data_IF_066749022792
#
_entry.id   IF_066749022792
#
_cell.length_a   1.000
_cell.length_b   1.000
_cell.length_c   1.000
_cell.angle_alpha   90.00
_cell.angle_beta   90.00
_cell.angle_gamma   90.00
#
_symmetry.space_group_name_H-M   'P 1'
#
loop_
_entity.id
_entity.type
_entity.pdbx_description
1 polymer ?
#
# COMPACT_ATOMS: atom_id res chain seq x y z
N UNK A 1 -50.69 1.97 -1.92
CA UNK A 1 -51.99 1.91 -2.38
C UNK A 1 -52.74 3.45 -2.81
N UNK A 2 -53.66 3.82 -3.91
CA UNK A 2 -53.90 4.88 -3.87
C UNK A 2 -54.31 5.69 -3.07
N UNK A 3 -55.31 5.46 -2.34
CA UNK A 3 -56.00 5.90 -1.33
C UNK A 3 -55.96 4.62 -0.49
N UNK A 4 -57.02 4.64 0.92
CA UNK A 4 -57.56 4.04 1.95
C UNK A 4 -58.46 3.69 0.92
N UNK A 5 -59.65 2.12 1.57
CA UNK A 5 -60.39 1.71 0.68
C UNK A 5 -61.71 2.20 0.72
N UNK A 6 -61.65 2.71 1.88
CA UNK A 6 -63.05 4.01 2.60
C UNK A 6 -62.67 5.28 1.91
N UNK A 7 -62.05 5.52 0.99
CA UNK A 7 -61.90 6.91 0.21
C UNK A 7 -62.31 6.40 -1.30
N UNK A 8 -62.15 5.23 -1.49
CA UNK A 8 -62.34 4.94 -2.87
C UNK A 8 -63.50 4.78 -3.05
N UNK A 9 -64.31 4.33 -2.17
CA UNK A 9 -65.30 3.69 -2.19
C UNK A 9 -66.63 5.04 -1.98
N UNK A 10 -66.02 6.09 -1.04
CA UNK A 10 -66.76 7.38 -1.17
C UNK A 10 -66.94 7.85 -2.02
N UNK A 11 -66.07 8.17 -2.96
CA UNK A 11 -65.42 8.53 -4.44
C UNK A 11 -66.48 7.87 -5.37
N UNK A 12 -66.56 6.77 -4.85
CA UNK A 12 -67.31 6.13 -5.85
C UNK A 12 -68.35 6.30 -6.29
N UNK A 13 -69.15 6.06 -5.04
CA UNK A 13 -70.65 6.40 -4.27
C UNK A 13 -70.41 7.81 -4.79
N UNK A 14 -70.21 8.63 -4.82
CA UNK A 14 -70.31 10.19 -5.44
C UNK A 14 -70.13 10.26 -6.42
N UNK A 15 -69.79 9.41 -7.47
CA UNK A 15 -69.73 9.49 -8.61
C UNK A 15 -70.95 8.80 -9.35
N UNK A 16 -71.13 7.64 -8.45
CA UNK A 16 -72.80 6.82 -9.16
C UNK A 16 -73.51 7.89 -8.92
N UNK A 17 -73.53 8.49 -7.91
CA UNK A 17 -75.05 9.30 -7.46
C UNK A 17 -74.87 10.91 -8.47
N UNK A 18 -73.34 11.43 -9.07
CA UNK A 18 -73.73 12.41 -9.85
C UNK A 18 -74.18 12.02 -11.06
N UNK A 19 -73.75 10.79 -11.76
CA UNK A 19 -73.87 10.07 -13.44
C UNK A 19 -75.51 9.90 -12.99
N UNK A 20 -76.02 9.45 -12.13
CA UNK A 20 -77.25 9.20 -11.66
C UNK A 20 -78.17 10.56 -12.03
N UNK A 21 -77.72 11.45 -11.71
CA UNK A 21 -78.62 12.96 -11.43
C UNK A 21 -78.41 13.74 -12.58
N UNK A 22 -77.51 12.98 -13.22
CA UNK A 22 -77.29 14.01 -14.49
C UNK A 22 -77.24 13.10 -16.10
N UNK A 23 -78.24 11.81 -16.32
CA UNK A 23 -78.28 10.55 -16.64
C UNK A 23 -78.44 11.18 -18.00
N UNK A 24 -79.82 12.60 -18.30
CA UNK A 24 -80.32 12.89 -19.26
C UNK A 24 -79.23 13.79 -20.23
N UNK A 25 -78.03 14.92 -19.29
CA UNK A 25 -77.10 15.56 -19.80
C UNK A 25 -75.29 15.19 -19.75
N UNK A 26 -74.97 14.05 -18.96
CA UNK A 26 -73.81 13.12 -19.21
C UNK A 26 -73.46 12.86 -20.82
N UNK A 27 -72.28 13.35 -21.30
CA UNK A 27 -71.58 13.57 -22.54
C UNK A 27 -71.49 11.89 -22.84
N UNK A 28 -71.12 11.54 -23.40
CA UNK A 28 -70.36 10.05 -23.53
C UNK A 28 -68.88 10.40 -23.46
N UNK A 29 -68.69 11.44 -23.36
CA UNK A 29 -67.09 11.52 -23.05
C UNK A 29 -66.91 11.39 -22.22
N UNK A 30 -68.18 11.94 -20.82
CA UNK A 30 -67.26 12.01 -19.30
C UNK A 30 -67.83 10.94 -18.79
N UNK A 31 -68.97 9.94 -19.67
CA UNK A 31 -69.38 8.43 -19.12
C UNK A 31 -68.30 7.35 -19.41
N UNK A 32 -67.25 7.49 -20.32
CA UNK A 32 -66.67 6.43 -20.53
C UNK A 32 -65.33 7.10 -19.45
N UNK A 33 -65.08 8.29 -19.34
CA UNK A 33 -63.69 8.37 -18.29
C UNK A 33 -64.42 7.92 -16.96
N UNK A 34 -65.79 7.75 -16.76
CA UNK A 34 -66.28 7.81 -15.17
C UNK A 34 -66.27 5.76 -15.09
N UNK A 35 -66.34 5.30 -16.85
CA UNK A 35 -66.01 3.79 -16.20
C UNK A 35 -64.69 3.48 -16.15
N UNK A 36 -63.83 4.15 -17.19
CA UNK A 36 -62.00 3.32 -16.73
C UNK A 36 -62.12 3.64 -15.23
N UNK A 37 -62.29 4.91 -14.70
CA UNK A 37 -62.05 5.38 -13.15
C UNK A 37 -62.50 4.75 -12.58
N UNK A 38 -63.86 3.78 -12.46
CA UNK A 38 -64.04 2.86 -11.54
C UNK A 38 -63.47 1.85 -12.06
N UNK A 39 -63.35 0.99 -13.25
CA UNK A 39 -62.45 0.20 -13.62
C UNK A 39 -61.41 0.12 -12.92
N UNK A 40 -59.94 1.07 -13.15
CA UNK A 40 -59.12 1.51 -12.54
C UNK A 40 -59.15 1.34 -11.20
N UNK A 41 -59.96 1.87 -10.54
CA UNK A 41 -59.67 1.54 -8.82
C UNK A 41 -60.62 0.55 -7.90
N UNK A 42 -61.20 -0.04 -8.78
CA UNK A 42 -61.69 -1.44 -8.66
C UNK A 42 -60.99 -2.60 -8.29
N UNK A 43 -59.67 -2.25 -9.64
CA UNK A 43 -58.80 -3.38 -9.58
C UNK A 43 -57.58 -2.97 -9.17
N UNK A 44 -56.97 -3.14 -7.98
CA UNK A 44 -55.96 -3.00 -7.17
C UNK A 44 -54.21 -3.85 -7.80
N UNK A 45 -54.79 -4.64 -8.53
CA UNK A 45 -53.77 -5.11 -9.17
C UNK A 45 -53.08 -4.27 -10.51
N UNK A 46 -53.53 -3.61 -11.21
CA UNK A 46 -53.40 -2.70 -12.01
C UNK A 46 -52.18 -1.74 -11.57
N UNK A 47 -52.48 -1.56 -10.17
CA UNK A 47 -51.68 -0.50 -9.46
C UNK A 47 -50.76 -1.02 -8.70
N UNK A 48 -50.30 -2.44 -8.76
CA UNK A 48 -49.20 -2.95 -8.35
C UNK A 48 -48.05 -2.42 -8.94
N UNK A 49 -47.35 -1.71 -8.07
CA UNK A 49 -45.76 -1.30 -8.49
C UNK A 49 -44.82 -2.03 -8.59
N UNK A 50 -44.02 -2.20 -9.81
CA UNK A 50 -42.35 -2.82 -9.53
C UNK A 50 -41.86 -2.25 -8.77
N UNK A 51 -41.06 -2.80 -7.72
CA UNK A 51 -39.92 -2.34 -6.55
C UNK A 51 -38.74 -1.53 -6.84
N UNK A 52 -38.64 -0.92 -7.92
CA UNK A 52 -37.39 0.21 -8.53
C UNK A 52 -38.19 1.10 -8.80
N UNK A 53 -38.06 2.22 -7.81
CA UNK A 53 -39.11 3.53 -7.61
C UNK A 53 -38.37 4.82 -8.57
N UNK A 54 -38.96 5.44 -9.86
CA UNK A 54 -38.58 6.85 -9.87
C UNK A 54 -39.67 7.83 -8.66
N UNK A 55 -38.97 8.79 -8.14
CA UNK A 55 -39.31 9.79 -7.54
C UNK A 55 -40.63 10.16 -7.97
N UNK A 56 -41.33 9.68 -9.36
CA UNK A 56 -42.32 10.67 -9.79
C UNK A 56 -43.84 9.73 -9.36
N UNK A 57 -43.62 8.65 -9.08
CA UNK A 57 -44.64 8.34 -8.72
C UNK A 57 -45.98 8.10 -7.83
N UNK A 58 -44.88 8.56 -6.29
CA UNK A 58 -45.38 8.79 -5.19
C UNK A 58 -46.12 10.18 -5.14
N UNK A 59 -45.54 11.48 -6.23
CA UNK A 59 -46.53 12.60 -6.06
C UNK A 59 -47.67 12.35 -7.20
N UNK A 60 -47.75 11.76 -8.08
CA UNK A 60 -49.18 11.36 -8.79
C UNK A 60 -50.04 10.55 -8.25
N UNK A 61 -49.75 9.60 -7.12
CA UNK A 61 -50.75 9.10 -6.31
C UNK A 61 -51.56 10.07 -5.60
N UNK A 62 -50.54 11.25 -4.79
CA UNK A 62 -51.25 11.87 -4.27
C UNK A 62 -52.07 13.02 -4.61
N UNK A 63 -51.67 13.31 -5.69
CA UNK A 63 -52.75 14.27 -6.92
C UNK A 63 -53.86 13.33 -6.69
N UNK A 64 -53.79 12.24 -7.31
CA UNK A 64 -55.25 11.54 -7.58
C UNK A 64 -56.00 11.50 -6.59
N UNK A 65 -55.30 11.19 -5.07
CA UNK A 65 -56.09 11.27 -4.00
C UNK A 65 -56.72 13.04 -3.27
N UNK A 66 -55.72 13.97 -3.97
CA UNK A 66 -56.67 14.94 -4.02
C UNK A 66 -57.57 15.29 -4.06
N UNK A 67 -57.30 14.93 -5.77
CA UNK A 67 -58.62 15.16 -6.91
C UNK A 67 -59.76 14.29 -6.19
N UNK A 68 -59.61 12.85 -5.74
CA UNK A 68 -61.03 12.06 -5.17
C UNK A 68 -61.26 12.75 -3.98
N UNK A 69 -60.84 13.49 -3.20
CA UNK A 69 -61.32 14.25 -2.11
C UNK A 69 -62.22 15.73 -2.32
N UNK A 70 -62.18 15.83 -3.73
CA UNK A 70 -62.79 17.04 -4.44
C UNK A 70 -64.38 17.12 -5.00
N UNK A 71 -65.23 18.21 -5.02
CA UNK A 71 -66.63 17.45 -5.60
C UNK A 71 -67.19 16.94 -6.66
N UNK A 72 -67.63 16.02 -6.89
CA UNK A 72 -67.70 15.35 -8.41
C UNK A 72 -68.27 16.32 -9.46
N UNK A 73 -67.46 16.87 -10.52
CA UNK A 73 -67.61 17.44 -11.63
C UNK A 73 -66.61 17.06 -12.71
N UNK A 74 -67.52 17.18 -14.54
CA UNK A 74 -66.84 16.70 -15.04
C UNK A 74 -65.24 17.32 -15.29
N UNK A 75 -65.05 18.22 -14.76
CA UNK A 75 -63.22 18.75 -14.75
C UNK A 75 -62.96 17.51 -13.53
N UNK A 76 -63.33 17.31 -12.45
CA UNK A 76 -62.88 16.44 -11.33
C UNK A 76 -62.90 15.14 -12.18
N UNK A 77 -63.28 14.61 -12.72
CA UNK A 77 -63.45 13.34 -13.74
C UNK A 77 -62.68 13.15 -14.77
N UNK A 78 -62.29 14.45 -15.53
CA UNK A 78 -61.19 14.51 -16.16
C UNK A 78 -59.78 14.38 -16.01
N UNK A 79 -59.79 15.34 -15.12
CA UNK A 79 -58.66 15.61 -14.53
C UNK A 79 -57.85 13.97 -13.55
N UNK A 80 -58.80 13.47 -13.12
CA UNK A 80 -58.91 12.12 -12.59
C UNK A 80 -58.22 11.24 -13.47
N UNK A 81 -58.84 10.86 -14.57
CA UNK A 81 -58.92 9.82 -15.91
C UNK A 81 -57.81 10.54 -16.35
N UNK A 82 -56.97 11.72 -16.20
CA UNK A 82 -56.02 11.95 -17.16
C UNK A 82 -54.44 11.64 -16.46
N UNK A 83 -54.66 12.08 -14.67
CA UNK A 83 -53.77 11.57 -13.92
C UNK A 83 -53.51 9.61 -13.65
N UNK A 84 -54.93 9.60 -13.90
CA UNK A 84 -54.59 7.84 -14.24
C UNK A 84 -53.96 7.17 -15.31
N UNK A 85 -54.25 7.85 -16.32
CA UNK A 85 -53.52 7.51 -17.65
C UNK A 85 -52.44 8.01 -17.90
N UNK A 86 -52.17 9.09 -16.90
CA UNK A 86 -50.32 8.82 -17.00
C UNK A 86 -49.33 8.21 -16.15
N UNK A 87 -50.11 7.54 -14.95
CA UNK A 87 -49.38 6.66 -14.11
C UNK A 87 -49.04 4.90 -14.43
N UNK A 88 -50.44 5.09 -15.45
CA UNK A 88 -50.38 4.01 -16.05
C UNK A 88 -49.49 3.82 -17.33
N UNK A 89 -49.37 4.89 -18.03
CA UNK A 89 -48.39 4.81 -18.97
C UNK A 89 -46.68 4.61 -18.52
N UNK A 90 -46.75 5.08 -17.14
CA UNK A 90 -45.33 5.07 -16.92
C UNK A 90 -45.07 3.85 -16.15
N UNK A 91 -46.16 3.40 -15.60
CA UNK A 91 -45.80 1.62 -15.01
C UNK A 91 -45.88 0.76 -16.31
N UNK A 92 -46.90 0.85 -17.38
CA UNK A 92 -46.64 -0.20 -18.54
C UNK A 92 -44.53 -0.06 -18.94
N UNK A 93 -44.22 0.87 -19.34
CA UNK A 93 -43.29 1.37 -19.64
C UNK A 93 -42.06 0.55 -18.87
N UNK A 94 -42.60 0.75 -17.46
CA UNK A 94 -41.25 0.18 -16.39
C UNK A 94 -41.24 -1.28 -16.36
N UNK A 95 -42.49 -2.56 -16.69
CA UNK A 95 -42.66 -3.31 -16.66
C UNK A 95 -41.69 -3.90 -18.43
N UNK A 96 -41.57 -3.08 -19.60
CA UNK A 96 -41.14 -3.45 -20.43
C UNK A 96 -41.73 -3.45 -21.58
N UNK A 97 -42.93 -3.02 -21.40
CA UNK A 97 -44.12 -3.18 -22.96
C UNK A 97 -44.61 -2.00 -22.96
N UNK A 98 -44.09 -0.85 -24.25
CA UNK A 98 -44.76 -0.17 -24.08
C UNK A 98 -45.97 -0.11 -24.90
N UNK A 99 -46.61 -0.74 -25.11
CA UNK A 99 -48.08 -0.96 -25.32
C UNK A 99 -49.27 -0.33 -24.84
N UNK A 100 -49.61 1.14 -26.04
CA UNK A 100 -50.66 1.93 -25.66
C UNK A 100 -52.19 0.99 -25.20
N UNK A 101 -52.24 -0.43 -25.29
CA UNK A 101 -53.33 -1.14 -25.56
C UNK A 101 -53.09 -1.25 -24.27
N UNK A 102 -52.52 -1.83 -23.27
CA UNK A 102 -52.41 -2.48 -21.97
C UNK A 102 -53.62 -2.21 -21.05
N UNK A 103 -53.85 -0.30 -20.75
CA UNK A 103 -55.08 -0.14 -19.93
C UNK A 103 -55.68 1.02 -21.00
N UNK A 104 -57.30 0.87 -20.54
CA UNK A 104 -58.41 1.80 -21.71
C UNK A 104 -57.77 3.13 -21.37
N UNK A 105 -57.80 3.70 -20.39
CA UNK A 105 -57.32 5.63 -20.14
C UNK A 105 -56.18 6.14 -21.01
N UNK A 106 -55.47 5.46 -21.21
CA UNK A 106 -54.35 5.51 -22.15
C UNK A 106 -54.41 5.29 -23.43
N UNK A 107 -55.46 4.16 -24.04
CA UNK A 107 -55.92 3.92 -24.83
C UNK A 107 -56.97 4.98 -25.47
N UNK A 108 -57.46 5.72 -24.34
CA UNK A 108 -58.54 6.41 -24.60
C UNK A 108 -57.93 7.85 -25.11
N UNK A 109 -56.38 8.08 -24.69
CA UNK A 109 -55.62 9.71 -24.74
C UNK A 109 -54.73 9.40 -26.38
N UNK A 110 -54.43 8.00 -26.47
CA UNK A 110 -53.17 7.75 -27.60
C UNK A 110 -54.35 7.45 -28.64
N UNK A 111 -55.44 7.17 -28.85
CA UNK A 111 -56.06 7.01 -30.04
C UNK A 111 -57.46 7.86 -29.32
N UNK A 112 -57.66 9.58 -29.72
CA UNK A 112 -58.80 10.03 -29.59
C UNK A 112 -60.08 9.74 -30.42
N UNK A 113 -60.80 8.73 -29.51
CA UNK A 113 -62.16 8.93 -30.36
C UNK A 113 -62.99 10.27 -30.60
N UNK A 114 -62.89 11.04 -29.27
CA UNK A 114 -63.90 12.40 -28.84
C UNK A 114 -63.67 13.73 -29.58
N UNK A 115 -64.01 14.26 -30.38
CA UNK A 115 -63.56 15.73 -30.43
C UNK A 115 -63.43 16.66 -29.54
N UNK A 116 -63.83 16.06 -28.02
CA UNK A 116 -63.63 17.20 -26.43
C UNK A 116 -62.48 17.01 -25.95
N UNK A 117 -61.51 15.59 -26.29
CA UNK A 117 -60.54 15.53 -25.90
C UNK A 117 -59.21 16.31 -26.59
N UNK A 118 -59.01 17.32 -25.27
CA UNK A 118 -57.71 18.42 -25.53
C UNK A 118 -56.37 17.76 -26.07
N UNK A 119 -55.82 18.13 -27.29
CA UNK A 119 -54.61 17.71 -27.67
C UNK A 119 -53.64 17.54 -27.22
N UNK A 120 -53.53 18.90 -26.21
CA UNK A 120 -52.28 18.75 -24.91
C UNK A 120 -51.94 17.34 -23.89
N UNK A 121 -53.64 16.67 -23.55
CA UNK A 121 -53.62 15.86 -23.11
C UNK A 121 -52.94 14.57 -23.69
N UNK A 122 -53.29 14.52 -25.26
CA UNK A 122 -52.72 13.32 -26.02
C UNK A 122 -51.35 13.74 -25.96
N UNK A 123 -50.58 14.29 -26.37
CA UNK A 123 -49.54 15.14 -26.43
C UNK A 123 -48.70 14.27 -25.20
N UNK A 124 -49.41 14.97 -24.25
CA UNK A 124 -48.58 14.41 -22.75
C UNK A 124 -48.68 12.93 -22.81
N UNK A 125 -49.34 12.25 -23.20
CA UNK A 125 -49.51 10.27 -23.04
C UNK A 125 -48.19 9.93 -24.50
N UNK A 126 -48.78 10.82 -24.86
CA UNK A 126 -47.81 10.03 -26.29
C UNK A 126 -46.27 10.07 -26.38
N UNK A 127 -46.29 11.56 -25.63
CA UNK A 127 -44.60 12.12 -25.98
C UNK A 127 -43.81 12.51 -24.94
N UNK A 128 -45.13 13.11 -23.68
CA UNK A 128 -45.06 14.03 -22.37
C UNK A 128 -44.07 12.73 -21.67
N UNK A 129 -44.61 11.68 -21.20
CA UNK A 129 -44.28 10.78 -20.41
C UNK A 129 -43.10 10.07 -20.73
N UNK A 130 -43.36 9.65 -21.88
CA UNK A 130 -41.71 8.99 -22.93
C UNK A 130 -40.60 10.07 -22.38
N UNK A 131 -40.82 11.10 -22.38
CA UNK A 131 -39.69 11.99 -22.05
C UNK A 131 -39.30 12.31 -21.12
N UNK A 132 -40.16 12.48 -20.24
CA UNK A 132 -39.93 12.11 -18.50
C UNK A 132 -39.54 11.03 -17.90
N UNK A 133 -39.29 9.91 -18.21
CA UNK A 133 -38.81 8.52 -18.53
C UNK A 133 -37.19 8.37 -18.77
N UNK A 134 -37.20 9.40 -20.26
CA UNK A 134 -35.58 9.35 -20.16
C UNK A 134 -34.84 10.41 -19.58
N UNK A 135 -35.67 11.48 -19.50
CA UNK A 135 -34.79 12.38 -18.77
C UNK A 135 -34.32 11.96 -17.35
N UNK A 136 -35.30 11.44 -16.88
CA UNK A 136 -34.85 10.34 -15.27
C UNK A 136 -34.08 9.41 -15.47
N UNK A 137 -33.76 8.39 -16.47
CA UNK A 137 -33.22 7.32 -16.17
C UNK A 137 -31.56 8.18 -16.56
N UNK A 138 -31.61 9.18 -17.12
CA UNK A 138 -30.38 9.93 -17.64
C UNK A 138 -29.48 10.80 -16.23
N UNK A 139 -30.72 11.40 -16.08
CA UNK A 139 -30.48 12.39 -14.75
C UNK A 139 -29.79 11.75 -13.86
N UNK A 140 -30.19 10.41 -13.21
CA UNK A 140 -29.55 9.19 -12.23
C UNK A 140 -27.84 9.64 -12.63
N UNK A 141 -27.53 8.72 -13.68
CA UNK A 141 -26.22 8.33 -13.66
C UNK A 141 -25.46 9.63 -13.83
N UNK A 142 -25.66 10.74 -14.81
CA UNK A 142 -25.35 12.16 -14.69
C UNK A 142 -24.69 12.81 -12.92
N UNK A 143 -25.20 12.31 -12.04
CA UNK A 143 -25.75 12.95 -10.86
C UNK A 143 -24.10 12.43 -10.22
N UNK A 144 -24.31 10.52 -10.14
CA UNK A 144 -23.20 10.13 -9.56
C UNK A 144 -21.69 10.05 -10.31
N UNK A 145 -22.02 10.30 -11.68
CA UNK A 145 -20.32 10.68 -12.33
C UNK A 145 -20.06 12.02 -12.19
N UNK A 146 -20.83 12.99 -11.96
CA UNK A 146 -19.84 13.95 -11.06
C UNK A 146 -19.93 14.12 -9.48
N UNK A 147 -20.35 13.30 -8.66
CA UNK A 147 -19.74 12.84 -7.29
C UNK A 147 -18.57 12.46 -7.52
N UNK A 148 -18.63 11.15 -7.67
CA UNK A 148 -17.15 10.42 -8.75
C UNK A 148 -16.01 11.43 -9.06
N UNK A 149 -16.35 12.18 -10.34
CA UNK A 149 -15.48 13.47 -10.38
C UNK A 149 -14.61 14.55 -9.84
N UNK A 150 -15.75 14.89 -8.73
CA UNK A 150 -15.40 15.84 -7.51
C UNK A 150 -14.00 14.87 -6.54
N UNK A 151 -14.78 13.51 -6.60
CA UNK A 151 -13.34 12.77 -5.73
C UNK A 151 -12.13 12.46 -6.11
N UNK A 152 -12.63 12.22 -7.38
CA UNK A 152 -10.79 12.24 -7.92
C UNK A 152 -10.32 13.12 -8.39
N UNK A 153 -10.82 14.30 -8.55
CA UNK A 153 -10.06 15.77 -8.50
C UNK A 153 -9.45 15.91 -7.40
N UNK A 154 -10.17 15.91 -5.63
CA UNK A 154 -9.76 15.93 -4.34
C UNK A 154 -8.80 14.80 -4.46
N UNK A 155 -8.57 13.54 -4.97
CA UNK A 155 -7.63 12.75 -4.63
C UNK A 155 -6.01 12.99 -5.23
N UNK A 156 -6.73 13.80 -6.22
CA UNK A 156 -5.64 14.08 -7.36
C UNK A 156 -4.35 15.44 -6.45
N UNK A 157 -5.29 16.08 -6.32
CA UNK A 157 -4.64 17.01 -5.68
C UNK A 157 -4.18 16.43 -3.75
N UNK A 158 -4.84 15.87 -3.06
CA UNK A 158 -4.22 15.41 -2.04
C UNK A 158 -2.69 14.60 -2.40
N UNK A 159 -2.82 13.71 -3.44
CA UNK A 159 -1.47 13.34 -4.65
C UNK A 159 -0.50 14.55 -4.50
N UNK A 160 -0.63 15.45 -4.66
CA UNK A 160 0.17 16.39 -4.69
C UNK A 160 1.12 16.76 -3.35
N UNK A 161 0.25 17.17 -2.50
CA UNK A 161 0.48 17.53 -1.23
C UNK A 161 1.04 16.15 -0.15
N UNK A 162 0.98 15.23 -0.80
CA UNK A 162 1.88 13.92 -0.30
C UNK A 162 3.29 13.66 -1.34
N UNK A 163 3.48 14.35 -1.94
CA UNK A 163 4.43 14.06 -2.88
C UNK A 163 5.54 15.46 -2.52
N UNK A 164 4.76 16.93 -1.75
CA UNK A 164 5.36 17.67 -1.62
C UNK A 164 5.79 17.22 -0.34
N UNK A 165 5.23 16.88 0.50
CA UNK A 165 5.53 16.29 1.95
C UNK A 165 6.99 15.49 2.14
N UNK A 166 6.34 14.36 0.62
CA UNK A 166 7.63 13.56 0.71
C UNK A 166 8.65 14.17 0.36
N UNK A 167 8.86 15.22 -0.23
CA UNK A 167 10.20 15.56 -1.52
C UNK A 167 10.80 16.71 -0.14
N UNK A 168 9.62 17.48 1.01
CA UNK A 168 10.76 18.08 1.89
C UNK A 168 10.82 17.29 2.91
N UNK A 169 10.40 16.40 3.25
CA UNK A 169 11.04 15.39 4.25
C UNK A 169 12.57 14.69 3.74
N UNK A 170 12.61 14.29 2.48
CA UNK A 170 13.70 13.92 2.05
C UNK A 170 15.08 14.79 1.78
N UNK A 171 14.27 16.24 1.51
CA UNK A 171 15.09 17.45 1.90
C UNK A 171 15.87 17.73 3.09
N UNK A 172 14.94 17.38 4.27
CA UNK A 172 15.47 17.91 5.59
C UNK A 172 16.36 16.44 6.08
N UNK A 173 15.90 15.28 5.46
CA UNK A 173 17.23 14.22 5.82
C UNK A 173 18.03 13.95 5.63
N UNK A 174 18.24 14.83 3.84
CA UNK A 174 19.13 14.73 3.47
C UNK A 174 20.31 16.42 4.03
N UNK A 175 19.97 17.28 4.11
CA UNK A 175 20.06 18.45 4.94
C UNK A 175 20.70 17.84 6.00
N UNK A 176 19.87 17.54 6.74
CA UNK A 176 20.69 17.05 8.57
C UNK A 176 21.97 15.96 8.35
N UNK A 177 21.96 15.48 6.43
CA UNK A 177 22.95 14.21 6.73
C UNK A 177 23.93 15.01 6.44
N UNK A 178 24.14 16.08 5.65
CA UNK A 178 24.75 16.49 4.82
C UNK A 178 25.50 17.92 5.16
N UNK A 179 24.91 18.58 6.36
CA UNK A 179 25.15 19.53 6.83
C UNK A 179 26.02 19.43 7.98
N UNK A 180 26.36 18.09 9.04
CA UNK A 180 26.88 18.18 10.13
C UNK A 180 28.24 17.29 9.69
N UNK A 181 29.49 18.06 10.13
CA UNK A 181 30.87 17.42 9.88
C UNK A 181 30.82 16.12 10.02
N UNK A 182 30.14 14.98 10.26
CA UNK A 182 30.38 13.68 10.94
C UNK A 182 29.94 12.88 9.49
N UNK A 183 29.26 13.22 8.62
CA UNK A 183 29.13 12.58 7.21
C UNK A 183 30.57 12.60 6.41
N UNK A 184 31.38 13.93 6.47
CA UNK A 184 32.78 13.98 6.03
C UNK A 184 33.54 12.92 7.17
N UNK A 185 33.67 12.80 8.54
CA UNK A 185 34.42 11.66 9.50
C UNK A 185 34.03 10.36 8.99
N UNK A 186 32.27 10.18 9.20
CA UNK A 186 32.30 8.76 8.65
C UNK A 186 32.56 8.32 7.13
N UNK A 187 32.66 9.27 6.37
CA UNK A 187 33.55 8.73 4.84
C UNK A 187 34.77 8.44 5.00
N UNK A 188 35.35 9.19 5.98
CA UNK A 188 36.98 9.19 6.02
C UNK A 188 37.02 7.28 7.23
N UNK A 189 36.45 7.88 7.87
CA UNK A 189 36.45 6.21 8.50
C UNK A 189 36.15 5.14 7.57
N UNK A 190 35.23 4.72 6.56
CA UNK A 190 35.01 3.96 5.89
C UNK A 190 36.30 3.88 4.52
N UNK A 191 36.68 4.98 4.30
CA UNK A 191 37.94 4.89 3.35
C UNK A 191 39.10 4.34 4.25
N UNK A 192 39.47 4.59 5.22
CA UNK A 192 40.68 3.64 6.25
C UNK A 192 40.26 2.22 6.69
N UNK A 193 38.39 2.25 6.88
CA UNK A 193 38.53 0.86 7.21
C UNK A 193 38.94 -0.09 5.77
N UNK A 194 38.76 0.61 4.16
CA UNK A 194 38.77 -0.12 3.00
C UNK A 194 40.41 -0.64 3.27
N UNK A 195 41.10 0.66 3.24
CA UNK A 195 42.64 0.39 3.20
C UNK A 195 43.35 -0.29 3.98
N UNK A 196 42.40 -0.88 5.37
CA UNK A 196 43.28 -1.38 7.03
C UNK A 196 42.79 -3.03 6.07
N UNK A 197 41.32 -2.93 5.84
CA UNK A 197 41.63 -4.14 5.08
C UNK A 197 41.85 -4.98 4.11
N UNK A 198 42.24 -4.20 3.21
CA UNK A 198 43.35 -4.53 2.32
C UNK A 198 44.69 -4.88 2.26
N UNK A 199 45.04 -3.98 3.60
CA UNK A 199 46.25 -4.41 4.31
C UNK A 199 46.20 -5.73 5.04
N UNK A 200 44.91 -5.83 5.61
CA UNK A 200 44.65 -7.76 6.56
C UNK A 200 45.01 -8.70 5.22
N UNK A 201 44.17 -8.45 4.07
CA UNK A 201 44.11 -9.14 3.72
C UNK A 201 45.52 -9.93 2.65
N UNK A 202 46.29 -8.76 2.48
CA UNK A 202 47.89 -9.17 2.35
C UNK A 202 48.46 -9.86 3.30
N UNK A 203 48.56 -9.48 4.47
CA UNK A 203 49.19 -10.11 5.75
C UNK A 203 48.86 -11.37 6.00
N UNK A 204 47.15 -11.61 5.26
CA UNK A 204 46.60 -13.06 6.04
C UNK A 204 47.06 -14.05 4.24
N UNK A 205 47.27 -13.27 3.54
CA UNK A 205 47.98 -14.18 2.08
C UNK A 205 49.38 -14.69 2.84
N UNK A 206 49.97 -13.77 3.06
CA UNK A 206 51.77 -13.64 3.74
C UNK A 206 51.61 -14.81 5.02
N UNK A 207 50.62 -14.62 5.89
CA UNK A 207 50.33 -16.09 6.58
C UNK A 207 50.31 -17.12 6.05
N UNK A 208 49.20 -17.20 4.97
CA UNK A 208 48.98 -18.66 4.46
C UNK A 208 50.58 -19.10 3.70
N UNK A 209 51.40 -18.20 2.88
CA UNK A 209 52.15 -18.72 2.53
C UNK A 209 53.16 -19.22 3.60
N UNK A 210 53.60 -18.21 4.07
CA UNK A 210 54.73 -19.20 5.71
C UNK A 210 54.21 -20.19 6.80
N UNK A 211 53.17 -20.36 6.81
CA UNK A 211 52.21 -21.51 7.04
C UNK A 211 52.48 -22.52 6.05
N UNK A 212 52.36 -22.57 4.90
CA UNK A 212 52.72 -23.90 4.07
C UNK A 212 53.85 -24.05 4.30
N UNK A 213 54.96 -23.17 4.09
CA UNK A 213 56.01 -23.11 3.96
C UNK A 213 56.73 -23.89 5.49
N UNK A 214 56.26 -23.21 6.40
CA UNK A 214 56.64 -24.03 7.45
C UNK A 214 56.13 -25.58 7.85
N UNK A 215 54.89 -26.13 7.22
CA UNK A 215 54.89 -27.61 7.06
C UNK A 215 55.53 -28.39 5.97
N UNK A 216 55.87 -27.33 4.68
CA UNK A 216 56.37 -28.36 3.41
C UNK A 216 57.94 -28.30 3.70
N UNK A 217 58.74 -27.67 4.56
CA UNK A 217 60.06 -27.81 4.17
C UNK A 217 60.60 -28.92 5.41
N UNK A 218 59.64 -29.71 6.78
CA UNK A 218 60.33 -30.42 7.23
C UNK A 218 59.85 -31.85 6.77
N UNK A 219 58.55 -31.57 5.86
CA UNK A 219 57.80 -32.61 4.91
C UNK A 219 58.69 -33.09 4.29
N UNK A 220 59.51 -32.50 2.99
CA UNK A 220 60.65 -32.55 2.59
C UNK A 220 61.69 -33.24 3.01
N UNK A 221 61.88 -32.72 3.78
CA UNK A 221 63.64 -33.05 4.79
C UNK A 221 63.14 -34.88 5.01
N UNK A 222 61.77 -34.97 5.42
CA UNK A 222 61.53 -36.23 5.68
C UNK A 222 61.40 -37.09 4.53
N UNK A 223 60.95 -36.58 3.54
CA UNK A 223 60.18 -37.37 2.21
C UNK A 223 62.21 -37.74 1.92
N UNK A 224 62.90 -37.02 1.65
CA UNK A 224 64.03 -36.77 0.83
C UNK A 224 65.63 -36.91 1.29
N UNK A 225 65.37 -36.80 3.03
CA UNK A 225 66.19 -37.22 3.71
C UNK A 225 66.47 -38.36 4.36
N UNK A 226 65.27 -38.18 5.82
CA UNK A 226 65.33 -39.81 6.37
C UNK A 226 64.80 -40.78 5.92
N UNK A 227 64.06 -40.83 4.93
CA UNK A 227 63.42 -42.08 4.77
C UNK A 227 64.44 -42.82 3.98
N UNK A 228 65.35 -42.10 2.51
CA UNK A 228 66.44 -42.58 1.97
C UNK A 228 67.01 -43.19 2.68
N UNK A 229 67.68 -42.47 4.28
CA UNK A 229 68.66 -42.66 4.95
C UNK A 229 68.87 -43.88 5.46
N UNK A 230 67.24 -44.15 5.64
CA UNK A 230 66.81 -45.18 6.31
C UNK A 230 66.52 -46.62 6.02
N UNK A 231 66.63 -46.35 4.44
CA UNK A 231 66.17 -47.69 3.75
C UNK A 231 67.52 -47.71 2.95
N UNK A 232 68.26 -46.74 2.29
CA UNK A 232 69.42 -47.02 1.01
C UNK A 232 70.45 -47.19 1.70
N UNK A 233 70.68 -46.87 2.87
CA UNK A 233 71.94 -46.49 4.02
C UNK A 233 72.72 -45.33 2.95
N UNK A 234 72.45 -44.27 2.50
CA UNK A 234 72.95 -42.83 1.45
C UNK A 234 73.74 -42.35 2.77
N UNK A 235 74.73 -42.12 2.49
CA UNK A 235 76.23 -41.64 3.85
C UNK A 235 75.49 -39.95 3.86
N UNK A 236 74.60 -39.42 3.88
CA UNK A 236 74.07 -38.05 4.34
C UNK A 236 74.55 -37.94 5.55
N UNK A 237 75.28 -36.64 5.93
CA UNK A 237 75.69 -36.12 7.11
C UNK A 237 74.26 -35.93 7.96
N UNK A 238 73.35 -36.71 8.44
CA UNK A 238 71.78 -36.59 8.83
C UNK A 238 71.90 -35.09 9.85
N UNK A 239 73.32 -35.45 11.05
CA UNK A 239 73.41 -34.84 11.64
C UNK A 239 73.30 -32.91 11.34
N UNK A 240 74.32 -32.90 10.54
CA UNK A 240 74.28 -31.52 10.32
C UNK A 240 73.19 -30.67 9.19
N UNK A 241 72.68 -31.94 8.39
CA UNK A 241 71.41 -31.54 7.59
C UNK A 241 70.24 -31.58 8.91
N UNK A 242 69.75 -31.77 9.38
CA UNK A 242 68.88 -32.10 10.85
C UNK A 242 69.05 -30.52 11.53
N UNK A 243 70.45 -30.01 12.04
CA UNK A 243 70.83 -28.91 12.71
C UNK A 243 70.39 -27.50 11.60
N UNK A 244 70.50 -27.61 10.29
CA UNK A 244 70.59 -26.53 9.35
C UNK A 244 69.01 -26.35 9.22
N UNK A 245 67.90 -27.95 9.09
CA UNK A 245 66.59 -27.68 9.32
C UNK A 245 65.92 -26.91 10.11
N UNK A 246 66.62 -27.38 11.59
CA UNK A 246 65.80 -26.99 12.96
C UNK A 246 65.99 -25.29 13.03
N UNK A 247 66.86 -24.86 12.20
CA UNK A 247 68.08 -23.87 12.21
C UNK A 247 66.70 -22.73 11.27
N UNK A 248 66.21 -23.41 10.02
CA UNK A 248 65.32 -22.56 9.25
C UNK A 248 63.91 -22.76 9.96
N UNK A 249 63.38 -23.64 10.24
CA UNK A 249 62.09 -23.66 10.90
C UNK A 249 62.19 -22.71 11.84
N UNK A 250 62.97 -23.00 12.80
CA UNK A 250 62.76 -21.73 14.01
C UNK A 250 62.73 -20.32 13.42
N UNK A 251 63.42 -19.88 12.58
CA UNK A 251 62.96 -18.55 11.36
C UNK A 251 62.25 -18.42 10.68
N UNK A 252 61.36 -19.56 10.25
CA UNK A 252 59.66 -19.70 9.85
C UNK A 252 59.04 -19.43 10.87
N UNK A 253 58.70 -19.96 11.55
CA UNK A 253 57.73 -19.74 12.71
C UNK A 253 58.01 -18.97 13.38
N UNK A 254 59.57 -18.17 13.35
CA UNK A 254 59.12 -16.37 14.37
C UNK A 254 58.59 -15.63 13.16
N UNK A 255 58.80 -15.96 11.82
CA UNK A 255 58.45 -14.68 11.21
C UNK A 255 56.84 -15.23 11.02
N UNK A 256 56.36 -16.07 11.18
CA UNK A 256 54.75 -16.52 11.16
C UNK A 256 54.54 -15.89 12.69
N UNK A 257 54.79 -15.87 13.62
CA UNK A 257 54.23 -15.27 14.41
C UNK A 257 54.29 -13.83 14.89
N UNK A 258 55.47 -13.53 13.91
CA UNK A 258 55.53 -11.79 13.89
C UNK A 258 53.87 -11.35 12.90
N UNK A 259 54.29 -11.97 11.79
CA UNK A 259 52.93 -11.52 10.74
C UNK A 259 51.85 -12.16 11.30
N UNK A 260 51.18 -12.68 12.49
CA UNK A 260 50.16 -13.30 13.08
C UNK A 260 50.05 -11.96 13.94
N UNK A 261 50.70 -11.72 14.39
CA UNK A 261 50.62 -10.51 15.74
C UNK A 261 50.21 -9.42 15.12
N UNK A 262 50.84 -8.79 13.47
CA UNK A 262 50.36 -7.51 13.20
C UNK A 262 49.22 -8.13 12.41
N UNK A 263 48.46 -9.51 12.10
CA UNK A 263 47.52 -9.08 11.49
C UNK A 263 46.30 -9.52 12.77
N UNK A 264 46.55 -9.80 14.18
CA UNK A 264 45.96 -9.69 15.26
C UNK A 264 45.56 -8.16 15.17
N UNK A 265 46.36 -7.54 15.41
CA UNK A 265 46.77 -5.72 16.05
C UNK A 265 45.38 -5.40 14.86
N UNK A 266 46.06 -5.90 13.75
CA UNK A 266 45.37 -4.80 12.48
C UNK A 266 43.93 -5.13 12.70
N UNK A 267 43.58 -6.00 12.72
CA UNK A 267 41.66 -6.64 12.77
C UNK A 267 41.60 -6.40 14.27
N UNK A 268 42.25 -5.36 15.55
CA UNK A 268 41.43 -5.03 16.21
C UNK A 268 41.55 -3.49 16.19
N UNK A 269 42.29 -3.25 15.38
CA UNK A 269 42.05 -1.53 14.77
C UNK A 269 41.02 -1.26 13.66
N UNK A 270 40.88 -2.67 13.16
CA UNK A 270 39.91 -2.28 12.44
C UNK A 270 38.54 -2.39 13.22
N UNK A 271 37.96 -3.00 13.73
CA UNK A 271 36.86 -3.52 14.77
C UNK A 271 36.65 -1.58 15.66
N UNK A 272 37.89 -1.39 16.45
CA UNK A 272 37.69 -0.35 16.94
C UNK A 272 37.33 1.62 15.97
N UNK A 273 37.92 1.08 14.27
CA UNK A 273 37.28 2.14 13.58
C UNK A 273 35.72 1.81 12.75
N UNK A 274 35.33 0.83 13.09
CA UNK A 274 34.05 0.48 12.59
C UNK A 274 33.12 0.84 13.20
N UNK A 275 33.40 0.38 15.07
CA UNK A 275 32.59 1.02 16.04
C UNK A 275 32.75 2.57 15.54
N UNK A 276 33.44 3.93 15.28
CA UNK A 276 33.45 4.56 15.25
C UNK A 276 32.75 5.14 14.07
N UNK A 277 32.98 4.29 12.93
CA UNK A 277 32.18 4.71 11.62
C UNK A 277 30.83 4.99 12.19
N UNK A 278 29.97 3.58 12.67
CA UNK A 278 28.53 3.79 12.98
C UNK A 278 28.15 4.77 14.27
N UNK A 279 28.86 4.74 14.84
CA UNK A 279 28.57 6.15 15.81
C UNK A 279 28.48 7.23 14.94
N UNK A 280 29.49 7.79 14.48
CA UNK A 280 29.02 8.95 13.32
C UNK A 280 28.40 8.80 12.65
N UNK A 281 27.53 7.42 12.07
CA UNK A 281 26.65 7.95 11.37
C UNK A 281 25.27 7.26 12.13
N UNK A 282 25.33 7.28 13.45
CA UNK A 282 23.97 7.10 14.27
C UNK A 282 24.58 8.62 15.08
N UNK A 283 25.19 9.74 14.78
CA UNK A 283 25.11 10.65 16.07
C UNK A 283 24.27 11.78 16.27
N UNK A 284 22.83 11.75 15.00
CA UNK A 284 22.33 12.92 15.00
C UNK A 284 21.04 12.64 15.93
N UNK A 285 20.75 10.76 15.28
CA UNK A 285 19.63 10.45 16.38
C UNK A 285 20.39 10.25 17.70
N UNK A 286 21.39 10.23 17.60
CA UNK A 286 21.85 10.31 19.35
C UNK A 286 21.65 11.36 19.91
N UNK A 287 22.36 12.74 19.29
CA UNK A 287 22.58 13.99 19.46
C UNK A 287 20.80 14.60 19.92
N UNK A 288 19.72 14.22 19.18
CA UNK A 288 18.38 14.88 19.00
C UNK A 288 17.91 14.18 20.50
N UNK A 289 18.30 12.76 20.73
CA UNK A 289 17.73 11.77 22.24
C UNK A 289 18.42 12.31 23.13
N UNK A 290 19.51 13.06 23.28
CA UNK A 290 20.70 13.05 23.97
C UNK A 290 20.46 14.48 25.05
N UNK A 291 19.23 15.39 24.16
CA UNK A 291 19.16 16.48 24.92
C UNK A 291 18.52 16.54 26.26
N UNK A 292 17.97 15.26 26.95
CA UNK A 292 17.22 15.02 27.93
C UNK A 292 18.04 14.18 29.00
N UNK A 293 19.32 13.13 28.27
CA UNK A 293 20.69 12.93 28.51
C UNK A 293 21.58 13.96 29.69
N UNK A 294 22.39 13.74 30.98
CA UNK A 294 23.00 13.82 32.02
C UNK A 294 24.37 14.01 30.71
N UNK A 295 25.46 15.14 30.79
CA UNK A 295 26.45 15.39 30.39
C UNK A 295 27.24 14.65 30.76
N UNK A 296 27.75 13.98 31.90
CA UNK A 296 28.41 12.65 31.79
C UNK A 296 28.03 11.71 31.06
N UNK A 297 27.38 11.38 30.71
CA UNK A 297 26.61 10.38 29.04
C UNK A 297 27.45 10.62 28.01
N UNK A 298 27.08 12.30 27.62
CA UNK A 298 27.51 12.75 26.50
C UNK A 298 29.02 12.91 26.43
N UNK A 299 30.18 13.04 27.59
CA UNK A 299 31.39 12.72 27.26
C UNK A 299 32.02 11.49 27.24
N UNK A 300 31.54 10.72 27.61
CA UNK A 300 31.39 8.70 27.40
C UNK A 300 31.41 8.68 25.86
N UNK A 301 30.42 9.18 25.60
CA UNK A 301 30.10 8.66 23.75
C UNK A 301 31.33 9.53 23.29
N UNK A 302 31.37 10.88 23.25
CA UNK A 302 32.50 11.41 22.59
C UNK A 302 33.22 10.92 22.79
N UNK A 303 34.14 10.56 23.96
CA UNK A 303 34.79 9.86 24.23
C UNK A 303 35.47 8.69 23.39
N UNK A 304 34.44 7.87 23.47
CA UNK A 304 34.46 6.69 22.43
C UNK A 304 34.51 6.97 21.37
N UNK A 305 34.15 7.69 20.36
CA UNK A 305 34.03 8.08 19.15
C UNK A 305 35.47 8.90 19.00
N UNK A 306 36.56 9.69 19.80
CA UNK A 306 37.40 10.53 19.59
C UNK A 306 38.65 9.81 20.56
N UNK A 307 38.13 8.57 21.47
CA UNK A 307 39.40 7.93 21.72
C UNK A 307 40.35 7.61 20.92
N UNK A 308 41.87 7.26 20.90
CA UNK A 308 42.66 7.09 20.54
C UNK A 308 42.41 5.70 20.05
N UNK A 309 43.00 5.32 18.78
CA UNK A 309 42.78 3.74 18.12
C UNK A 309 43.84 3.58 18.90
N UNK A 310 43.96 2.56 19.61
CA UNK A 310 44.92 1.72 20.55
C UNK A 310 45.79 0.75 19.74
N UNK A 311 46.79 1.85 19.59
CA UNK A 311 48.22 1.14 19.20
C UNK A 311 48.67 0.04 20.35
N UNK A 312 48.48 -1.28 20.13
CA UNK A 312 48.68 -1.83 21.30
C UNK A 312 50.26 -2.18 20.81
N UNK A 313 51.21 -1.34 21.41
CA UNK A 313 52.46 -1.44 21.38
C UNK A 313 52.93 -2.68 21.95
N UNK A 314 52.10 -3.91 21.88
CA UNK A 314 53.16 -4.76 22.24
C UNK A 314 54.33 -4.47 21.85
N UNK A 315 55.62 -4.82 22.21
CA UNK A 315 56.87 -4.63 21.72
C UNK A 315 57.28 -6.05 20.48
N UNK A 316 57.28 -5.72 19.03
CA UNK A 316 57.25 -6.96 18.41
C UNK A 316 57.96 -8.05 18.92
N UNK A 317 57.70 -9.09 18.84
CA UNK A 317 58.51 -10.50 19.36
C UNK A 317 60.13 -10.47 19.19
N UNK A 318 60.41 -10.15 20.49
CA UNK A 318 61.68 -9.42 20.44
C UNK A 318 63.06 -10.91 20.49
N UNK A 319 63.68 -10.68 18.89
CA UNK A 319 64.62 -11.30 19.06
C UNK A 319 65.61 -11.83 20.30
N UNK A 320 65.21 -10.76 21.65
CA UNK A 320 65.91 -11.13 22.92
C UNK A 320 64.86 -12.15 23.36
N UNK A 321 63.62 -12.42 23.24
CA UNK A 321 62.76 -13.54 23.75
C UNK A 321 63.16 -14.76 23.02
N UNK A 322 63.65 -14.99 21.88
CA UNK A 322 63.76 -15.95 21.40
C UNK A 322 64.97 -16.32 21.74
N UNK A 323 66.24 -15.65 21.83
CA UNK A 323 67.31 -15.70 22.25
C UNK A 323 67.73 -16.07 23.17
N UNK A 324 66.83 -15.88 24.27
CA UNK A 324 66.83 -16.21 26.16
C UNK A 324 66.11 -17.46 26.14
N UNK A 325 64.89 -17.82 25.38
CA UNK A 325 64.31 -19.57 25.57
C UNK A 325 65.27 -20.53 24.47
N UNK A 326 66.56 -20.17 23.49
CA UNK A 326 67.38 -20.79 22.83
C UNK A 326 68.31 -21.11 23.79
N UNK A 327 68.99 -19.82 24.38
CA UNK A 327 69.62 -20.16 25.53
C UNK A 327 68.96 -20.63 26.56
N UNK A 328 68.23 -20.98 27.42
CA UNK A 328 67.81 -22.05 28.40
C UNK A 328 67.78 -23.36 28.07
N UNK A 329 67.31 -23.73 26.30
CA UNK A 329 67.61 -24.98 25.96
C UNK A 329 69.02 -25.50 26.06
N UNK A 330 69.75 -24.75 25.30
CA UNK A 330 71.23 -24.77 25.37
C UNK A 330 71.54 -24.62 26.60
N UNK A 331 71.51 -24.11 27.60
CA UNK A 331 71.72 -24.81 29.53
C UNK A 331 71.23 -25.45 30.01
N UNK A 332 70.15 -25.93 29.55
CA UNK A 332 69.27 -27.21 30.26
C UNK A 332 70.23 -28.55 29.39
N UNK A 333 70.43 -28.42 27.93
CA UNK A 333 71.73 -29.22 27.33
C UNK A 333 72.90 -29.43 27.54
N UNK A 334 73.44 -28.30 28.45
CA UNK A 334 74.67 -28.48 29.20
C UNK A 334 75.38 -29.25 30.28
N UNK A 335 73.73 -30.17 31.04
CA UNK A 335 74.15 -30.59 32.28
C UNK A 335 73.54 -32.29 31.75
N UNK A 336 74.40 -33.18 31.07
CA UNK A 336 74.41 -34.49 31.37
C UNK A 336 75.62 -34.27 32.69
N UNK A 337 75.91 -35.57 33.74
CA UNK A 337 76.80 -35.38 34.81
C UNK A 337 78.45 -36.39 33.94
#
# INVERSE_FOLDING_TARGET
MLASLEDVEKYLKALDVYLDHNKEHVSPYIDEMARHIRDALMDPSELSIPGSWPTYFPERIEIIRRLMMMPVNEETIGNIHFELAKTFRHVNVLDGSPSFSAYPAVLFYAHPTFPEIPLRRTDVILFGVPCDIYSEKIGVPSGELREIAKKVEAWNSNIGDWENRATEAEGRYREVVSGNNYLGLSHAFEKMIASKLEEAKGLLSSLKILGLLAVLVPALQVLFGVIPALVEKLSIPLLSTAIFSVAVEVILIYYFRLIHSRWVALKSQISQLELRHAMCAFVHDYAEKSKDLNRDTLAKFENMIFSEVSQDNSPPPSIYDAADSIAKLLTAWKKPT
#
